data_IF_728091316958
#
_entry.id   IF_728091316958
#
_cell.length_a   1.000
_cell.length_b   1.000
_cell.length_c   1.000
_cell.angle_alpha   90.00
_cell.angle_beta   90.00
_cell.angle_gamma   90.00
#
_symmetry.space_group_name_H-M   'P 1'
#
loop_
_entity.id
_entity.type
_entity.pdbx_description
1 polymer ?
#
# COMPACT_ATOMS: atom_id res chain seq x y z
N UNK A 1 10.27 6.72 15.53
CA UNK A 1 8.63 6.45 14.57
C UNK A 1 8.85 4.50 14.78
N UNK A 2 8.00 4.35 15.56
CA UNK A 2 8.18 2.82 15.25
C UNK A 2 7.82 2.15 13.73
N UNK A 3 8.62 1.11 13.88
CA UNK A 3 8.33 0.56 12.72
C UNK A 3 7.05 -0.02 12.11
N UNK A 4 6.61 0.29 11.44
CA UNK A 4 5.04 -0.67 11.17
C UNK A 4 5.11 -1.65 10.14
N UNK A 5 4.47 -3.02 10.38
CA UNK A 5 5.01 -4.60 10.29
C UNK A 5 3.72 -4.45 9.63
N UNK A 6 2.79 -4.21 8.61
CA UNK A 6 1.75 -5.05 7.97
C UNK A 6 2.56 -6.47 7.35
N UNK A 7 1.59 -7.29 7.56
CA UNK A 7 2.01 -8.77 7.26
C UNK A 7 1.07 -9.37 6.64
N UNK A 8 1.31 -9.51 5.39
CA UNK A 8 0.50 -10.28 4.42
C UNK A 8 0.55 -11.64 4.17
N UNK A 9 -0.19 -12.43 4.04
CA UNK A 9 -0.06 -13.80 3.73
C UNK A 9 0.13 -14.12 2.44
N UNK A 10 0.44 -14.37 1.48
CA UNK A 10 1.04 -14.83 0.72
C UNK A 10 -0.22 -14.85 -0.80
N UNK A 11 -1.62 -15.22 -0.27
CA UNK A 11 -2.83 -14.82 -0.95
C UNK A 11 -2.85 -13.70 -1.01
N UNK A 12 -2.98 -13.17 0.10
CA UNK A 12 -3.82 -11.50 0.05
C UNK A 12 -2.86 -10.65 -0.52
N UNK A 13 -1.12 -11.19 -0.44
CA UNK A 13 -0.70 -10.05 -1.28
C UNK A 13 -0.95 -10.40 -2.48
N UNK A 14 -1.15 -11.68 -3.36
CA UNK A 14 -1.40 -11.85 -4.65
C UNK A 14 -2.96 -11.27 -5.15
N UNK A 15 -3.92 -11.34 -4.51
CA UNK A 15 -4.96 -10.48 -4.55
C UNK A 15 -4.66 -8.93 -4.27
N UNK A 16 -3.94 -8.37 -3.65
CA UNK A 16 -3.26 -7.00 -3.80
C UNK A 16 -2.68 -6.79 -4.84
N UNK A 17 -2.10 -7.29 -5.71
CA UNK A 17 -1.22 -6.91 -7.02
C UNK A 17 -2.34 -7.20 -8.00
N UNK A 18 -2.84 -8.19 -7.81
CA UNK A 18 -4.06 -8.27 -9.29
C UNK A 18 -5.05 -6.59 -8.82
N UNK A 19 -5.55 -6.52 -7.69
CA UNK A 19 -6.18 -5.34 -7.63
C UNK A 19 -5.26 -3.94 -8.07
N UNK A 20 -4.06 -3.86 -7.80
CA UNK A 20 -3.43 -2.84 -8.80
C UNK A 20 -2.96 -2.86 -9.93
N UNK A 21 -3.05 -4.40 -10.53
CA UNK A 21 -2.68 -4.61 -12.13
C UNK A 21 -3.84 -4.50 -12.67
N UNK A 22 -5.15 -4.62 -12.11
CA UNK A 22 -6.50 -4.55 -12.79
C UNK A 22 -7.02 -2.82 -13.28
N UNK A 23 -6.96 -2.39 -14.51
CA UNK A 23 -6.96 -1.06 -15.09
C UNK A 23 -8.71 -1.22 -14.78
N UNK A 24 -9.52 -2.04 -14.26
CA UNK A 24 -11.15 -1.59 -14.25
C UNK A 24 -11.27 -1.36 -12.88
N UNK A 25 -9.95 -1.45 -12.05
CA UNK A 25 -10.24 -1.27 -10.51
C UNK A 25 -10.13 0.35 -10.31
N UNK A 26 -11.25 0.83 -9.73
CA UNK A 26 -11.35 2.07 -8.96
C UNK A 26 -10.11 2.89 -8.40
N UNK A 27 -9.33 3.95 -8.73
CA UNK A 27 -8.04 4.39 -8.86
C UNK A 27 -7.83 4.17 -7.21
N UNK A 28 -8.70 4.94 -6.32
CA UNK A 28 -8.60 4.53 -5.22
C UNK A 28 -8.33 3.41 -3.79
N UNK A 29 -8.79 2.57 -4.85
CA UNK A 29 -8.52 0.86 -4.32
C UNK A 29 -7.23 0.56 -5.14
N UNK A 30 -6.97 0.66 -6.25
CA UNK A 30 -5.52 0.44 -6.57
C UNK A 30 -4.79 1.38 -5.91
N UNK A 31 -4.37 2.32 -5.59
CA UNK A 31 -3.58 3.11 -4.43
C UNK A 31 -3.90 2.69 -3.36
N UNK A 32 -4.98 2.18 -2.22
CA UNK A 32 -4.98 1.76 -1.40
C UNK A 32 -4.01 0.02 -1.47
N UNK A 33 -4.39 -0.36 -2.38
CA UNK A 33 -3.62 -1.89 -2.54
C UNK A 33 -2.11 -1.44 -2.42
N UNK A 34 -1.06 -0.63 -3.14
CA UNK A 34 0.06 -0.38 -3.95
C UNK A 34 0.50 0.64 -2.15
N UNK A 35 -0.04 1.70 -1.42
CA UNK A 35 -0.04 0.85 -0.37
C UNK A 35 0.34 0.30 0.77
N UNK A 36 -0.92 -0.99 1.05
CA UNK A 36 -0.46 -1.62 1.95
C UNK A 36 0.75 -3.00 0.76
N UNK A 37 0.74 -2.85 -0.13
CA UNK A 37 1.81 -4.13 -0.35
C UNK A 37 3.45 -3.44 0.02
N UNK A 38 3.64 -2.21 -0.57
CA UNK A 38 4.87 -1.36 -0.33
C UNK A 38 4.99 -1.03 1.27
N UNK A 39 4.03 -1.18 2.36
CA UNK A 39 4.34 -1.25 3.47
C UNK A 39 4.51 -3.10 4.36
N UNK A 40 4.05 -3.65 3.45
CA UNK A 40 4.19 -5.51 3.51
C UNK A 40 5.95 -5.39 3.21
N UNK A 41 6.43 -4.81 2.44
CA UNK A 41 7.76 -4.87 1.71
C UNK A 41 9.02 -3.92 2.75
N UNK A 42 8.26 -3.56 3.90
CA UNK A 42 8.98 -2.41 4.99
C UNK A 42 9.26 -1.33 4.19
N UNK A 43 8.71 -0.59 3.33
CA UNK A 43 9.01 0.56 2.89
C UNK A 43 8.65 1.78 3.97
N UNK A 44 9.15 2.17 4.09
CA UNK A 44 8.94 3.87 5.03
C UNK A 44 7.27 4.34 4.81
N UNK A 45 7.10 4.24 5.47
CA UNK A 45 5.69 5.40 5.26
C UNK A 45 5.86 6.56 4.40
N UNK A 46 7.20 7.31 4.40
CA UNK A 46 7.34 8.31 4.10
C UNK A 46 7.59 8.08 2.72
N UNK A 47 8.41 7.48 2.44
CA UNK A 47 8.73 6.91 0.92
C UNK A 47 7.44 6.34 0.51
N UNK A 48 6.75 5.75 0.97
CA UNK A 48 5.53 5.35 0.11
C UNK A 48 4.33 6.79 -0.41
N UNK A 49 4.45 7.60 0.71
CA UNK A 49 3.69 8.95 0.32
C UNK A 49 4.50 9.47 -0.73
N UNK A 50 6.16 10.06 -0.49
CA UNK A 50 6.58 10.13 -1.96
C UNK A 50 6.35 9.74 -2.91
N UNK A 51 6.19 8.45 -2.71
CA UNK A 51 6.56 7.41 -4.43
C UNK A 51 4.73 7.72 -5.29
N UNK A 52 3.80 7.66 -4.31
CA UNK A 52 2.29 7.89 -4.95
C UNK A 52 1.90 9.29 -4.67
N UNK A 53 2.89 10.12 -4.39
CA UNK A 53 2.17 11.71 -4.28
C UNK A 53 0.86 11.89 -3.18
N UNK A 54 1.39 11.38 -2.80
CA UNK A 54 -0.06 11.00 -1.14
C UNK A 54 0.75 12.16 -0.36
N UNK A 55 -0.43 12.43 0.92
CA UNK A 55 0.43 12.72 2.13
C UNK A 55 0.59 12.02 3.25
N UNK A 56 1.39 12.36 4.02
CA UNK A 56 1.58 11.03 5.61
C UNK A 56 0.83 10.52 6.12
N UNK A 57 -0.21 11.55 6.06
CA UNK A 57 -1.53 11.63 6.62
C UNK A 57 -2.45 10.50 6.19
N UNK A 58 -2.56 10.60 5.02
CA UNK A 58 -3.22 9.16 4.06
C UNK A 58 -2.70 7.96 4.27
N UNK A 59 -1.47 7.91 4.29
CA UNK A 59 -0.79 6.65 4.57
C UNK A 59 -0.59 6.09 5.79
N UNK A 60 -0.78 6.74 7.11
CA UNK A 60 -0.99 6.57 8.53
C UNK A 60 -2.34 5.95 8.79
N UNK A 61 -3.39 6.42 7.69
CA UNK A 61 -4.46 5.76 7.86
C UNK A 61 -5.11 4.09 7.47
N UNK A 62 -3.93 3.54 6.70
CA UNK A 62 -3.68 2.16 6.54
C UNK A 62 -2.74 1.60 7.04
N UNK A 63 -2.25 1.96 8.19
CA UNK A 63 -1.70 0.97 9.18
C UNK A 63 -1.86 0.87 10.35
#
# INVERSE_FOLDING_TARGET
MPRLCVVLPAADRAQLAHVVADGNTPQTLAVRASILLMLADRVRPSHVATRLALSRNHVHYWV
#
